data_IF_068794626608
#
_entry.id   IF_068794626608
#
_cell.length_a   1.000
_cell.length_b   1.000
_cell.length_c   1.000
_cell.angle_alpha   90.00
_cell.angle_beta   90.00
_cell.angle_gamma   90.00
#
_symmetry.space_group_name_H-M   'P 1'
#
loop_
_entity.id
_entity.type
_entity.pdbx_description
1 polymer ?
#
# COMPACT_ATOMS: atom_id res chain seq x y z
N UNK A 1 18.97 13.33 -34.76
CA UNK A 1 17.81 14.14 -34.43
C UNK A 1 16.41 13.84 -35.04
N UNK A 2 15.80 12.93 -35.90
CA UNK A 2 15.04 12.21 -36.63
C UNK A 2 14.04 11.02 -36.23
N UNK A 3 15.31 10.37 -35.38
CA UNK A 3 14.97 9.53 -34.49
C UNK A 3 14.33 9.10 -33.01
N UNK A 4 14.99 9.88 -32.14
CA UNK A 4 14.67 10.42 -30.96
C UNK A 4 13.32 10.91 -30.67
N UNK A 5 12.92 11.65 -31.93
CA UNK A 5 11.15 12.19 -31.68
C UNK A 5 10.45 11.00 -32.21
N UNK A 6 10.84 9.98 -32.94
CA UNK A 6 10.08 8.93 -32.67
C UNK A 6 10.26 7.88 -32.05
N UNK A 7 10.71 7.54 -30.97
CA UNK A 7 10.61 6.99 -30.07
C UNK A 7 9.95 7.59 -28.61
N UNK A 8 10.24 8.54 -28.31
CA UNK A 8 9.53 9.59 -27.41
C UNK A 8 7.68 9.47 -27.79
N UNK A 9 7.39 9.85 -28.97
CA UNK A 9 6.07 9.81 -29.16
C UNK A 9 5.74 8.66 -29.53
N UNK A 10 6.40 7.67 -29.85
CA UNK A 10 5.71 5.97 -29.38
C UNK A 10 5.60 5.62 -28.12
N UNK A 11 6.50 5.98 -27.06
CA UNK A 11 6.01 5.74 -25.76
C UNK A 11 5.60 6.70 -25.12
N UNK A 12 5.09 7.63 -25.73
CA UNK A 12 3.78 8.91 -25.03
C UNK A 12 2.75 8.12 -25.44
N UNK A 13 2.37 7.21 -26.72
CA UNK A 13 1.32 6.94 -27.06
C UNK A 13 0.79 6.12 -26.03
N UNK A 14 1.79 4.65 -25.55
CA UNK A 14 1.68 4.13 -24.37
C UNK A 14 0.88 4.17 -23.08
N UNK A 15 0.97 5.89 -22.97
CA UNK A 15 1.21 6.52 -21.52
C UNK A 15 -1.08 6.69 -21.42
N UNK A 16 -1.66 6.62 -22.63
CA UNK A 16 -3.01 6.98 -22.71
C UNK A 16 -3.90 6.02 -21.84
N UNK A 17 -3.74 4.58 -21.37
CA UNK A 17 -4.37 3.75 -20.57
C UNK A 17 -3.43 2.66 -19.90
N UNK A 18 -3.64 3.02 -18.62
CA UNK A 18 -2.85 1.74 -17.73
C UNK A 18 -3.78 0.52 -17.55
N UNK A 19 -3.69 0.01 -18.60
CA UNK A 19 -4.54 -1.08 -18.78
C UNK A 19 -3.71 -2.33 -18.88
N UNK A 20 -4.15 -3.32 -18.76
CA UNK A 20 -3.45 -4.65 -19.78
C UNK A 20 -4.17 -5.27 -20.66
N UNK A 21 -3.35 -5.18 -21.81
CA UNK A 21 -3.60 -6.27 -23.21
C UNK A 21 -3.00 -7.49 -22.94
N UNK A 22 -3.76 -8.28 -23.72
CA UNK A 22 -3.50 -9.66 -23.88
C UNK A 22 -3.22 -9.87 -25.45
N UNK A 23 -2.21 -10.70 -25.58
CA UNK A 23 -1.85 -11.57 -27.11
C UNK A 23 -2.54 -13.04 -26.70
N UNK A 24 -3.32 -13.14 -27.31
CA UNK A 24 -4.25 -14.86 -26.37
C UNK A 24 -3.70 -15.82 -27.17
N UNK A 25 -3.34 -15.79 -28.27
CA UNK A 25 -2.26 -16.69 -28.69
C UNK A 25 -1.22 -17.11 -28.68
N UNK A 26 -0.13 -15.94 -27.65
CA UNK A 26 1.16 -15.97 -27.13
C UNK A 26 0.64 -16.84 -25.69
N UNK A 27 -0.73 -16.00 -25.58
CA UNK A 27 -0.70 -16.36 -24.24
C UNK A 27 -1.16 -18.04 -24.03
N UNK A 28 -2.33 -18.80 -24.75
CA UNK A 28 -2.32 -19.98 -24.80
C UNK A 28 -1.01 -20.40 -25.12
N UNK A 29 0.03 -20.40 -26.23
CA UNK A 29 1.48 -21.46 -26.27
C UNK A 29 2.30 -21.03 -25.05
N UNK A 30 1.99 -20.32 -24.09
CA UNK A 30 2.93 -20.04 -23.35
C UNK A 30 2.34 -20.76 -21.87
N UNK A 31 1.33 -20.97 -21.56
CA UNK A 31 0.37 -21.77 -20.37
C UNK A 31 0.77 -22.59 -20.18
N UNK A 32 1.32 -23.47 -21.21
CA UNK A 32 1.92 -25.06 -21.12
C UNK A 32 3.08 -24.53 -20.14
N UNK A 33 4.06 -23.85 -20.95
CA UNK A 33 5.22 -23.63 -20.02
C UNK A 33 5.55 -23.30 -18.80
N UNK A 34 4.47 -22.62 -18.55
CA UNK A 34 3.81 -22.32 -16.71
C UNK A 34 4.58 -23.47 -16.21
N UNK A 35 3.97 -24.49 -16.47
CA UNK A 35 3.98 -26.24 -15.32
C UNK A 35 5.20 -26.08 -15.53
N UNK A 36 6.67 -25.72 -16.27
CA UNK A 36 7.72 -26.49 -16.03
C UNK A 36 8.43 -25.39 -14.82
N UNK A 37 8.02 -24.47 -14.64
CA UNK A 37 8.31 -23.90 -13.04
C UNK A 37 7.34 -25.30 -11.99
N UNK A 38 8.61 -25.75 -11.29
CA UNK A 38 8.09 -26.88 -10.50
C UNK A 38 7.47 -26.25 -9.32
N UNK A 39 6.50 -26.32 -8.06
CA UNK A 39 6.37 -25.92 -6.80
C UNK A 39 7.75 -26.81 -6.40
N UNK A 40 7.91 -25.62 -4.76
CA UNK A 40 9.36 -25.74 -4.32
C UNK A 40 10.26 -25.28 -4.92
N UNK A 41 10.31 -25.43 -6.46
CA UNK A 41 11.20 -25.03 -7.57
C UNK A 41 12.03 -23.37 -6.86
N UNK A 42 13.12 -23.31 -6.77
CA UNK A 42 14.25 -22.05 -6.79
C UNK A 42 13.56 -20.65 -7.33
N UNK A 43 13.16 -19.57 -7.37
CA UNK A 43 13.15 -18.79 -8.29
C UNK A 43 14.02 -18.03 -8.27
N UNK A 44 14.31 -16.91 -9.02
CA UNK A 44 15.21 -15.97 -8.74
C UNK A 44 14.02 -14.70 -9.66
N UNK A 45 14.98 -13.41 -8.93
CA UNK A 45 14.74 -12.22 -9.97
C UNK A 45 15.57 -11.86 -10.39
N UNK A 46 15.89 -11.55 -11.71
CA UNK A 46 17.42 -11.46 -12.21
C UNK A 46 17.22 -9.97 -13.32
N UNK A 47 18.30 -9.50 -14.02
CA UNK A 47 18.36 -8.65 -14.59
C UNK A 47 19.28 -8.69 -15.87
N UNK A 48 19.10 -7.95 -17.03
CA UNK A 48 20.79 -8.02 -18.02
C UNK A 48 20.37 -6.21 -18.25
N UNK A 49 21.50 -5.27 -18.13
CA UNK A 49 21.88 -4.36 -18.98
C UNK A 49 21.29 -4.18 -20.48
N UNK A 50 20.56 -2.99 -20.17
CA UNK A 50 20.53 -3.19 -21.70
C UNK A 50 20.20 -1.42 -22.30
N UNK A 51 20.06 -1.50 -23.15
CA UNK A 51 19.89 0.28 -23.78
C UNK A 51 18.39 0.33 -25.31
N UNK A 52 17.91 1.07 -25.20
CA UNK A 52 17.00 1.59 -26.02
C UNK A 52 16.60 2.94 -26.38
N UNK A 53 16.70 3.79 -27.32
CA UNK A 53 16.39 5.01 -28.11
C UNK A 53 17.67 6.09 -27.06
N UNK A 54 18.81 5.17 -26.92
CA UNK A 54 19.56 5.80 -26.32
C UNK A 54 19.50 6.13 -24.76
N UNK A 55 18.63 5.08 -24.46
CA UNK A 55 18.56 5.64 -22.22
C UNK A 55 18.92 3.72 -22.10
N UNK A 56 20.16 4.02 -21.17
CA UNK A 56 20.47 2.63 -20.61
C UNK A 56 19.32 2.16 -19.66
N UNK A 57 19.02 1.17 -19.22
CA UNK A 57 18.06 0.53 -18.19
C UNK A 57 18.22 -0.70 -18.39
N UNK A 58 17.96 -1.31 -17.10
CA UNK A 58 17.67 -2.91 -16.21
C UNK A 58 16.61 -3.49 -17.13
N UNK A 59 16.90 -4.66 -17.86
CA UNK A 59 16.09 -5.45 -18.29
C UNK A 59 15.80 -6.39 -17.45
N UNK A 60 14.53 -6.55 -16.47
CA UNK A 60 13.82 -7.03 -15.26
C UNK A 60 13.59 -8.44 -15.92
N UNK A 61 13.63 -9.72 -15.50
CA UNK A 61 12.68 -10.99 -15.54
C UNK A 61 12.87 -12.48 -14.18
N UNK A 62 12.31 -13.25 -14.33
CA UNK A 62 11.95 -14.18 -13.60
C UNK A 62 12.54 -15.24 -13.79
N UNK A 63 13.23 -16.44 -13.40
CA UNK A 63 13.56 -17.58 -13.82
C UNK A 63 13.78 -18.34 -13.01
N UNK A 64 14.03 -20.15 -12.80
CA UNK A 64 14.11 -20.76 -11.98
C UNK A 64 15.58 -21.24 -12.83
N UNK A 65 16.44 -20.64 -13.20
CA UNK A 65 17.63 -20.86 -14.35
C UNK A 65 17.11 -21.77 -15.36
N UNK A 66 16.20 -22.36 -15.64
CA UNK A 66 15.49 -23.34 -16.93
C UNK A 66 14.44 -22.74 -17.56
N UNK A 67 13.50 -21.40 -16.77
CA UNK A 67 12.58 -21.32 -17.76
C UNK A 67 13.00 -19.65 -17.34
N UNK A 68 12.75 -18.30 -18.20
CA UNK A 68 12.38 -17.44 -17.99
C UNK A 68 11.25 -16.47 -18.35
N UNK A 69 10.80 -16.12 -17.58
CA UNK A 69 9.84 -15.33 -17.45
C UNK A 69 10.15 -14.08 -17.57
N UNK A 70 9.80 -13.04 -18.98
CA UNK A 70 9.55 -12.21 -18.85
C UNK A 70 9.01 -10.99 -19.98
N UNK A 71 8.77 -9.74 -19.85
CA UNK A 71 8.04 -8.84 -20.66
C UNK A 71 9.09 -8.44 -21.92
N UNK A 72 9.13 -8.66 -23.04
CA UNK A 72 9.93 -8.52 -24.09
C UNK A 72 11.25 -9.44 -24.22
N UNK A 73 11.79 -9.66 -25.16
CA UNK A 73 13.38 -10.25 -25.79
C UNK A 73 13.89 -9.93 -26.17
N UNK A 74 15.41 -10.01 -26.10
CA UNK A 74 16.45 -9.56 -26.49
C UNK A 74 16.30 -8.77 -27.85
N UNK A 75 15.93 -8.96 -28.80
CA UNK A 75 16.29 -8.93 -29.81
C UNK A 75 14.53 -8.06 -30.56
N UNK A 76 13.43 -8.16 -29.72
CA UNK A 76 12.47 -7.10 -30.01
C UNK A 76 12.13 -6.27 -29.88
N UNK A 77 11.37 -5.13 -31.22
CA UNK A 77 10.97 -3.43 -30.89
C UNK A 77 10.19 -4.04 -29.38
N UNK A 78 10.18 -3.12 -28.23
CA UNK A 78 9.47 -2.85 -26.91
C UNK A 78 8.37 -2.80 -27.23
N UNK A 79 8.04 -2.13 -28.06
CA UNK A 79 5.99 -1.66 -28.50
C UNK A 79 5.64 -2.79 -28.87
N UNK A 80 6.07 -3.96 -29.53
CA UNK A 80 5.60 -5.05 -30.01
C UNK A 80 5.86 -6.44 -28.98
N UNK A 81 6.60 -5.83 -28.04
CA UNK A 81 7.20 -7.22 -26.62
C UNK A 81 5.91 -7.65 -26.09
N UNK A 82 6.05 -8.60 -25.63
CA UNK A 82 4.49 -9.92 -25.01
C UNK A 82 5.48 -10.75 -23.79
N UNK A 83 4.40 -10.64 -22.53
CA UNK A 83 5.00 -11.19 -21.66
C UNK A 83 5.11 -12.89 -22.03
N UNK A 84 6.57 -13.72 -21.86
CA UNK A 84 6.51 -15.05 -22.60
C UNK A 84 7.51 -15.30 -21.43
N UNK A 85 7.53 -17.07 -21.29
CA UNK A 85 8.20 -17.68 -20.95
C UNK A 85 9.13 -18.37 -21.94
N UNK A 86 10.18 -18.34 -22.15
CA UNK A 86 11.93 -19.41 -23.13
C UNK A 86 12.04 -19.64 -22.36
N UNK A 87 12.61 -21.39 -22.96
CA UNK A 87 13.79 -21.72 -21.80
C UNK A 87 14.82 -21.89 -23.06
N UNK A 88 15.54 -20.60 -23.82
CA UNK A 88 16.88 -20.48 -24.01
C UNK A 88 17.37 -20.45 -22.76
N UNK A 89 18.30 -21.05 -23.02
CA UNK A 89 19.58 -20.87 -21.71
C UNK A 89 19.82 -19.25 -21.89
N UNK A 90 20.15 -18.42 -21.02
CA UNK A 90 21.34 -17.25 -21.03
C UNK A 90 22.41 -17.45 -20.51
N UNK A 91 23.62 -16.78 -20.23
CA UNK A 91 24.73 -17.60 -19.82
C UNK A 91 25.51 -15.96 -18.78
N UNK A 92 24.92 -14.88 -19.51
CA UNK A 92 25.13 -13.95 -18.55
C UNK A 92 23.74 -12.69 -18.36
N UNK A 93 23.65 -13.06 -16.96
CA UNK A 93 22.68 -12.05 -16.24
C UNK A 93 23.13 -11.70 -14.86
N UNK A 94 22.56 -10.47 -14.24
CA UNK A 94 22.90 -10.14 -12.96
C UNK A 94 21.41 -10.91 -12.26
N UNK A 95 22.25 -11.75 -11.05
CA UNK A 95 21.21 -11.77 -9.57
C UNK A 95 21.04 -10.84 -9.06
N UNK A 96 20.08 -10.25 -8.58
CA UNK A 96 20.15 -8.97 -8.05
C UNK A 96 20.73 -9.10 -7.27
N UNK A 97 21.81 -7.77 -6.96
CA UNK A 97 22.91 -7.87 -6.11
C UNK A 97 22.64 -7.71 -4.19
N UNK A 98 21.54 -7.60 -4.07
CA UNK A 98 20.57 -7.70 -2.73
C UNK A 98 20.25 -8.90 -2.35
N UNK A 99 19.90 -9.81 -3.63
CA UNK A 99 19.03 -10.79 -3.15
C UNK A 99 19.67 -12.30 -3.90
N UNK A 100 20.92 -12.03 -3.69
CA UNK A 100 22.20 -13.48 -4.02
C UNK A 100 22.14 -14.52 -2.97
N UNK A 101 20.94 -14.76 -1.54
CA UNK A 101 20.46 -15.33 -0.98
C UNK A 101 18.81 -15.62 -1.31
N UNK A 102 18.21 -14.92 -1.48
CA UNK A 102 16.72 -14.58 -1.05
C UNK A 102 16.24 -15.39 -3.04
N UNK A 103 16.35 -16.80 -3.23
CA UNK A 103 15.24 -17.35 -4.06
C UNK A 103 13.81 -17.58 -3.26
N UNK A 104 12.98 -17.58 -3.97
CA UNK A 104 11.36 -17.35 -3.23
C UNK A 104 11.38 -18.75 -3.80
N UNK A 105 10.76 -20.10 -3.07
CA UNK A 105 9.79 -20.91 -3.29
C UNK A 105 8.59 -20.77 -4.36
N UNK A 106 8.68 -21.43 -5.78
CA UNK A 106 7.39 -21.42 -6.44
C UNK A 106 6.17 -22.04 -5.52
N UNK A 107 4.89 -21.15 -5.33
CA UNK A 107 4.28 -21.72 -4.96
C UNK A 107 2.92 -21.11 -5.62
N UNK A 108 1.99 -21.61 -5.62
CA UNK A 108 0.10 -21.16 -5.97
C UNK A 108 0.14 -19.95 -5.84
N UNK A 109 0.44 -18.99 -5.73
CA UNK A 109 -0.12 -17.28 -5.65
C UNK A 109 0.88 -17.00 -6.78
N UNK A 110 2.12 -17.53 -6.81
CA UNK A 110 2.95 -16.96 -7.64
C UNK A 110 2.82 -17.59 -9.22
N UNK A 111 2.62 -18.83 -8.97
CA UNK A 111 2.09 -19.26 -10.56
C UNK A 111 0.69 -18.62 -10.61
N UNK A 112 -0.06 -18.39 -9.98
CA UNK A 112 -1.39 -17.61 -10.55
C UNK A 112 -0.93 -16.05 -11.17
N UNK A 113 -0.04 -15.57 -10.37
CA UNK A 113 0.37 -13.91 -10.87
C UNK A 113 1.32 -14.00 -12.23
N UNK A 114 2.18 -15.53 -12.29
CA UNK A 114 2.44 -15.50 -13.68
C UNK A 114 1.79 -15.79 -14.91
N UNK A 115 0.78 -16.62 -14.40
CA UNK A 115 -0.22 -16.86 -15.01
C UNK A 115 -1.33 -15.72 -15.71
N UNK A 116 -1.60 -14.60 -14.79
CA UNK A 116 -1.97 -13.30 -15.10
C UNK A 116 -1.78 -12.46 -16.02
N UNK A 117 -0.07 -12.39 -15.93
CA UNK A 117 0.48 -11.58 -17.27
C UNK A 117 1.13 -12.49 -18.38
N UNK A 118 0.79 -13.79 -18.71
CA UNK A 118 1.29 -14.58 -19.87
C UNK A 118 0.69 -14.12 -20.71
N UNK A 119 1.28 -13.68 -22.16
CA UNK A 119 0.89 -13.18 -23.12
C UNK A 119 0.15 -11.72 -23.36
N UNK A 120 0.59 -10.84 -21.71
CA UNK A 120 0.52 -9.57 -21.78
C UNK A 120 1.44 -8.45 -22.68
N UNK A 121 0.63 -8.16 -23.44
CA UNK A 121 1.28 -6.57 -24.37
C UNK A 121 0.81 -5.07 -24.16
N UNK A 122 1.44 -4.15 -24.65
CA UNK A 122 1.17 -3.01 -24.72
C UNK A 122 2.44 -2.43 -23.77
N UNK A 123 3.51 -2.96 -23.78
CA UNK A 123 5.00 -2.35 -23.30
C UNK A 123 4.58 -1.01 -23.07
N UNK A 124 5.32 -0.41 -21.57
CA UNK A 124 5.64 0.71 -21.46
C UNK A 124 7.16 0.89 -20.41
N UNK A 125 8.03 1.32 -21.29
CA UNK A 125 9.07 1.96 -20.28
C UNK A 125 8.80 2.57 -18.80
N UNK A 126 7.85 3.27 -18.78
CA UNK A 126 7.09 4.15 -17.69
C UNK A 126 6.30 3.55 -16.74
N UNK A 127 5.08 2.80 -17.42
CA UNK A 127 4.28 2.28 -16.60
C UNK A 127 4.11 1.02 -16.46
N UNK A 128 4.31 -0.04 -17.18
CA UNK A 128 4.32 -1.01 -17.63
C UNK A 128 5.46 -2.29 -18.52
N UNK A 129 6.96 -1.76 -17.84
CA UNK A 129 7.88 -2.37 -17.84
C UNK A 129 8.25 -3.28 -17.53
N UNK A 130 9.37 -4.12 -17.91
CA UNK A 130 9.82 -5.47 -17.41
C UNK A 130 10.59 -5.77 -16.20
N UNK A 131 10.41 -4.66 -15.32
CA UNK A 131 11.07 -4.44 -13.80
C UNK A 131 9.44 -4.72 -13.10
N UNK A 132 8.29 -4.21 -13.60
CA UNK A 132 6.92 -4.11 -13.14
C UNK A 132 6.47 -5.44 -12.89
N UNK A 133 6.26 -5.88 -14.10
CA UNK A 133 5.85 -7.57 -14.33
C UNK A 133 6.77 -8.46 -13.59
N UNK A 134 7.87 -7.99 -13.41
CA UNK A 134 9.23 -9.21 -12.95
C UNK A 134 9.13 -9.00 -11.52
N UNK A 135 9.03 -7.82 -10.72
CA UNK A 135 8.39 -7.64 -9.35
C UNK A 135 7.00 -8.05 -8.91
N UNK A 136 5.71 -7.90 -9.63
CA UNK A 136 4.66 -8.54 -9.79
C UNK A 136 4.67 -9.40 -9.59
N UNK A 137 5.39 -10.74 -10.72
CA UNK A 137 5.24 -12.03 -10.75
C UNK A 137 5.71 -12.73 -8.77
N UNK A 138 7.17 -11.72 -9.01
CA UNK A 138 8.03 -12.55 -8.20
C UNK A 138 8.01 -12.05 -6.60
N UNK A 139 6.89 -10.34 -6.26
CA UNK A 139 7.00 -9.88 -4.89
C UNK A 139 5.46 -10.04 -4.66
N UNK A 140 4.46 -9.64 -6.03
CA UNK A 140 3.05 -9.41 -6.11
C UNK A 140 2.90 -8.15 -5.68
N UNK A 141 4.15 -7.14 -6.35
CA UNK A 141 3.37 -5.76 -6.24
C UNK A 141 4.46 -4.94 -7.90
N UNK A 142 3.79 -4.52 -8.18
CA UNK A 142 3.61 -3.05 -9.25
C UNK A 142 4.44 -2.12 -9.37
N UNK A 143 5.60 -2.62 -8.77
CA UNK A 143 6.95 -1.38 -8.87
C UNK A 143 7.93 -1.24 -9.41
N UNK A 144 8.58 -0.61 -9.99
CA UNK A 144 9.81 -0.60 -10.77
C UNK A 144 10.68 0.90 -10.26
N UNK A 145 12.28 0.32 -9.83
CA UNK A 145 13.03 1.20 -8.85
C UNK A 145 13.61 1.96 -9.91
N UNK A 146 13.80 1.95 -11.46
CA UNK A 146 14.15 2.63 -12.23
C UNK A 146 12.91 4.10 -12.73
N UNK A 147 11.89 3.29 -12.10
CA UNK A 147 10.83 4.60 -12.28
C UNK A 147 10.57 5.52 -10.94
N UNK A 148 11.36 5.01 -9.96
CA UNK A 148 11.07 5.57 -8.29
C UNK A 148 11.78 6.97 -8.40
N UNK A 149 10.50 8.15 -8.58
CA UNK A 149 10.62 9.43 -8.30
C UNK A 149 11.83 9.99 -7.26
N UNK A 150 12.24 9.06 -6.86
CA UNK A 150 13.54 8.98 -5.61
C UNK A 150 14.92 10.21 -5.88
N UNK A 151 14.47 10.50 -6.91
CA UNK A 151 15.71 10.98 -7.53
C UNK A 151 16.48 9.90 -8.01
N UNK A 152 16.62 8.73 -8.16
CA UNK A 152 17.82 7.62 -8.38
C UNK A 152 17.07 6.77 -9.51
N UNK A 153 15.70 6.55 -10.07
CA UNK A 153 15.48 5.93 -10.92
C UNK A 153 15.59 6.27 -12.55
N UNK A 154 16.59 5.58 -12.91
CA UNK A 154 17.29 6.22 -14.19
C UNK A 154 16.20 6.33 -15.40
N UNK A 155 14.90 5.81 -15.48
CA UNK A 155 14.20 5.80 -16.35
C UNK A 155 13.08 7.13 -15.72
N UNK A 156 12.75 6.94 -14.83
CA UNK A 156 12.19 8.57 -14.11
C UNK A 156 12.73 9.82 -14.51
N UNK A 157 14.32 9.92 -14.17
CA UNK A 157 14.79 11.15 -14.61
C UNK A 157 15.08 11.42 -16.05
N UNK A 158 14.68 10.32 -16.85
CA UNK A 158 15.00 10.66 -18.62
C UNK A 158 13.13 11.32 -19.49
N UNK A 159 12.02 10.34 -18.30
CA UNK A 159 10.77 10.59 -18.59
C UNK A 159 9.76 11.56 -18.30
N UNK A 160 10.54 11.98 -16.99
CA UNK A 160 9.48 13.03 -16.04
C UNK A 160 9.24 14.37 -16.48
N UNK A 161 9.91 14.97 -17.49
CA UNK A 161 10.00 16.01 -18.03
C UNK A 161 9.15 16.48 -19.43
N UNK A 162 8.61 14.91 -19.31
CA UNK A 162 8.09 14.58 -20.62
C UNK A 162 6.08 14.07 -20.15
N UNK A 163 6.50 13.67 -19.01
CA UNK A 163 5.28 12.96 -18.74
C UNK A 163 3.92 14.00 -17.79
N UNK A 164 3.12 14.03 -18.48
CA UNK A 164 2.03 14.79 -17.73
C UNK A 164 1.62 14.36 -15.88
N UNK A 165 1.24 15.27 -15.34
CA UNK A 165 1.39 15.25 -13.33
C UNK A 165 0.20 14.16 -13.51
N UNK A 166 -0.89 14.26 -14.12
CA UNK A 166 -1.88 13.06 -14.07
C UNK A 166 -1.28 11.66 -14.29
N UNK A 167 -0.18 11.00 -15.57
CA UNK A 167 0.73 9.93 -16.20
C UNK A 167 1.61 9.96 -14.99
N UNK A 168 2.49 10.86 -14.43
CA UNK A 168 3.35 10.45 -13.11
C UNK A 168 2.79 9.65 -11.82
N UNK A 169 1.65 9.91 -11.65
CA UNK A 169 1.10 9.66 -11.14
C UNK A 169 0.30 7.54 -11.11
N UNK A 170 0.14 7.52 -11.98
CA UNK A 170 0.27 6.34 -12.26
C UNK A 170 1.48 5.11 -12.77
N UNK A 171 2.67 5.67 -12.60
CA UNK A 171 3.74 5.12 -12.33
C UNK A 171 3.87 4.18 -11.04
N UNK A 172 4.32 3.15 -10.77
CA UNK A 172 4.56 1.92 -10.07
C UNK A 172 2.94 1.98 -9.77
N UNK A 173 1.70 1.40 -9.98
CA UNK A 173 0.73 1.22 -9.84
C UNK A 173 0.49 -0.02 -10.32
N UNK A 174 -0.50 -0.61 -9.73
CA UNK A 174 -1.54 -1.85 -10.81
C UNK A 174 -2.31 -1.27 -11.88
N UNK A 175 -2.52 -2.31 -13.70
CA UNK A 175 -3.00 -1.70 -14.43
C UNK A 175 -4.28 -2.12 -14.44
N UNK A 176 -5.25 -1.10 -14.46
CA UNK A 176 -6.39 -1.43 -13.76
C UNK A 176 -6.88 -3.24 -13.97
N UNK A 177 -6.85 -3.81 -15.01
CA UNK A 177 -7.21 -5.25 -15.26
C UNK A 177 -6.64 -6.24 -14.13
N UNK A 178 -5.30 -5.40 -13.59
CA UNK A 178 -4.64 -6.71 -12.16
C UNK A 178 -5.35 -6.22 -11.41
N UNK A 179 -6.53 -6.98 -10.40
CA UNK A 179 -6.79 -6.58 -9.12
C UNK A 179 -6.03 -7.67 -8.13
N UNK A 180 -5.14 -7.29 -7.01
CA UNK A 180 -4.68 -8.60 -6.20
C UNK A 180 -5.69 -9.02 -5.79
N UNK A 181 -5.38 -10.80 -6.11
CA UNK A 181 -6.68 -11.50 -5.33
C UNK A 181 -7.10 -11.72 -3.97
N UNK A 182 -6.78 -10.39 -3.40
CA UNK A 182 -6.89 -9.79 -1.77
C UNK A 182 -8.58 -9.03 -1.62
N UNK A 183 -9.01 -8.94 -2.81
CA UNK A 183 -10.34 -8.58 -2.47
C UNK A 183 -11.81 -9.23 -3.02
N UNK A 184 -12.28 -9.55 -1.73
CA UNK A 184 -13.43 -10.60 -2.25
C UNK A 184 -14.26 -9.60 -2.92
N UNK A 185 -14.76 -9.75 -3.99
CA UNK A 185 -15.74 -9.16 -4.88
C UNK A 185 -17.32 -9.44 -3.81
N UNK A 186 -17.40 -8.13 -3.28
CA UNK A 186 -18.15 -8.09 -2.34
C UNK A 186 -19.74 -9.19 -1.95
N UNK A 187 -18.77 -9.80 -1.18
CA UNK A 187 -19.36 -10.64 -0.05
C UNK A 187 -19.83 -9.45 0.80
N UNK A 188 -21.13 -9.33 0.61
CA UNK A 188 -21.97 -8.33 1.64
C UNK A 188 -21.93 -8.61 3.30
N UNK A 189 -21.01 -10.01 3.63
CA UNK A 189 -21.47 -10.10 4.88
C UNK A 189 -20.33 -8.98 5.75
N UNK A 190 -21.38 -8.49 6.96
CA UNK A 190 -21.05 -7.83 7.87
C UNK A 190 -20.36 -8.73 8.70
N UNK A 191 -18.68 -7.93 9.38
CA UNK A 191 -18.14 -8.84 10.42
C UNK A 191 -18.57 -8.68 11.46
N UNK A 192 -19.65 -8.04 11.87
CA UNK A 192 -20.07 -7.91 12.95
C UNK A 192 -21.36 -7.64 12.69
N UNK A 193 -22.56 -8.83 12.83
CA UNK A 193 -24.15 -8.20 12.67
C UNK A 193 -24.98 -7.42 13.86
N UNK A 194 -24.34 -7.36 15.15
CA UNK A 194 -24.67 -6.19 15.87
C UNK A 194 -23.93 -4.82 16.11
N UNK A 195 -22.59 -4.75 15.02
CA UNK A 195 -22.50 -3.24 14.85
C UNK A 195 -23.26 -2.30 13.49
N UNK A 196 -23.60 -1.27 14.38
CA UNK A 196 -23.61 0.05 13.72
C UNK A 196 -23.10 -0.04 12.32
N UNK A 197 -22.98 0.49 10.93
CA UNK A 197 -22.51 0.76 9.91
C UNK A 197 -22.71 2.48 10.15
N UNK A 198 -20.80 2.96 10.06
CA UNK A 198 -21.02 4.31 10.43
C UNK A 198 -20.10 4.65 8.65
N UNK A 199 -19.69 3.95 8.36
CA UNK A 199 -18.93 4.35 7.14
C UNK A 199 -20.14 2.58 5.91
N UNK A 200 -20.06 3.10 4.63
CA UNK A 200 -20.90 2.31 4.26
C UNK A 200 -19.88 2.31 2.93
N UNK A 201 -18.79 1.13 2.43
CA UNK A 201 -17.60 1.15 1.54
C UNK A 201 -18.54 1.23 0.08
N UNK A 202 -17.72 2.27 -0.66
CA UNK A 202 -18.37 2.08 -2.24
C UNK A 202 -17.08 1.60 -3.19
N UNK A 203 -15.88 1.72 -3.02
CA UNK A 203 -14.92 1.39 -4.21
C UNK A 203 -13.53 1.37 -3.30
N UNK A 204 -12.66 0.91 -4.02
CA UNK A 204 -11.09 0.46 -3.95
C UNK A 204 -10.60 0.82 -4.80
N UNK A 205 -9.35 2.12 -4.68
CA UNK A 205 -8.08 2.82 -5.66
C UNK A 205 -7.11 2.39 -5.55
N UNK A 206 -6.28 2.32 -6.44
CA UNK A 206 -4.89 2.46 -6.27
C UNK A 206 -4.56 3.95 -6.14
N UNK A 207 -5.29 4.58 -6.72
CA UNK A 207 -5.15 6.21 -6.94
C UNK A 207 -6.26 7.13 -6.22
N UNK A 208 -5.88 8.64 -6.10
CA UNK A 208 -7.18 9.51 -5.94
C UNK A 208 -6.76 10.85 -6.75
N UNK A 209 -7.32 11.54 -7.57
CA UNK A 209 -7.34 12.60 -7.42
C UNK A 209 -7.21 13.40 -6.21
N UNK A 210 -5.47 14.04 -6.21
CA UNK A 210 -5.21 14.60 -4.80
C UNK A 210 -5.82 16.28 -4.86
N UNK A 211 -6.89 16.56 -5.85
CA UNK A 211 -7.63 17.60 -5.50
C UNK A 211 -9.12 17.46 -5.24
N UNK A 212 -9.46 16.13 -5.13
CA UNK A 212 -10.90 15.77 -4.35
C UNK A 212 -10.35 16.12 -2.73
N UNK A 213 -11.90 16.76 -2.53
CA UNK A 213 -12.54 17.32 -0.80
C UNK A 213 -12.75 16.04 -0.12
N UNK A 214 -12.07 15.02 -0.24
CA UNK A 214 -11.88 13.61 0.98
C UNK A 214 -11.93 13.83 1.59
N UNK A 215 -12.51 13.14 3.24
CA UNK A 215 -12.10 12.52 4.53
C UNK A 215 -11.02 11.94 4.53
N UNK A 216 -9.72 12.33 4.49
CA UNK A 216 -8.35 11.55 4.28
C UNK A 216 -8.00 11.06 5.98
N UNK A 217 -7.59 9.55 5.88
CA UNK A 217 -7.99 8.65 7.22
C UNK A 217 -6.29 8.17 6.76
N UNK A 218 -5.24 8.22 6.89
CA UNK A 218 -3.81 7.13 7.12
C UNK A 218 -3.85 6.50 8.04
N UNK A 219 -3.68 5.29 7.52
CA UNK A 219 -3.47 4.23 8.60
C UNK A 219 -2.27 3.51 8.65
N UNK A 220 -0.97 3.97 9.71
CA UNK A 220 0.60 3.60 9.63
C UNK A 220 0.88 2.80 10.79
N UNK A 221 2.04 1.67 10.97
CA UNK A 221 2.21 0.57 11.89
C UNK A 221 2.74 -0.72 11.51
N UNK A 222 3.29 -1.22 12.68
CA UNK A 222 4.01 -2.11 11.94
C UNK A 222 3.43 -3.31 10.93
N UNK A 223 4.04 -4.25 10.64
CA UNK A 223 3.78 -5.42 10.01
C UNK A 223 2.84 -6.13 11.54
N UNK A 224 1.54 -6.90 11.06
CA UNK A 224 0.94 -7.92 11.76
C UNK A 224 0.02 -6.81 13.34
N UNK A 225 0.72 -5.70 13.18
CA UNK A 225 -0.28 -4.91 13.97
C UNK A 225 -1.74 -4.56 13.93
N UNK A 226 -2.57 -5.08 12.88
CA UNK A 226 -4.21 -5.23 12.63
C UNK A 226 -4.68 -3.85 11.96
N UNK A 227 -3.85 -3.27 11.02
CA UNK A 227 -4.31 -2.22 10.06
C UNK A 227 -5.70 -2.32 9.35
N UNK A 228 -4.97 -3.93 8.46
CA UNK A 228 -6.17 -3.53 7.49
C UNK A 228 -7.15 -4.40 8.12
N UNK A 229 -7.60 -5.02 9.39
CA UNK A 229 -8.24 -5.52 10.02
C UNK A 229 -9.34 -4.56 10.55
N UNK A 230 -8.63 -3.26 11.03
CA UNK A 230 -8.91 -2.18 11.24
C UNK A 230 -9.91 -1.23 10.26
N UNK A 231 -9.45 -1.39 9.22
CA UNK A 231 -9.68 -0.95 8.46
C UNK A 231 -11.47 -1.75 7.58
N UNK A 232 -11.44 -3.00 7.84
CA UNK A 232 -12.24 -3.87 8.04
C UNK A 232 -13.28 -3.65 8.88
N UNK A 233 -12.86 -3.37 10.23
CA UNK A 233 -13.91 -2.61 11.21
C UNK A 233 -14.63 -1.11 11.23
N UNK A 234 -13.60 -0.50 9.83
CA UNK A 234 -14.03 1.11 9.98
C UNK A 234 -15.51 0.74 9.06
N UNK A 235 -15.60 -0.33 8.44
CA UNK A 235 -16.40 -0.23 7.36
C UNK A 235 -17.33 -1.23 7.24
N UNK A 236 -17.05 -2.34 8.31
CA UNK A 236 -17.82 -3.10 8.98
C UNK A 236 -17.91 -4.67 8.01
N UNK A 237 -16.62 -4.59 7.04
CA UNK A 237 -16.94 -5.57 6.22
C UNK A 237 -15.39 -6.11 5.74
N UNK A 238 -15.33 -7.23 5.05
CA UNK A 238 -14.37 -7.93 4.97
C UNK A 238 -13.75 -7.33 3.62
N UNK A 239 -13.02 -6.22 3.61
CA UNK A 239 -12.82 -5.56 2.29
C UNK A 239 -11.21 -5.81 2.22
N UNK A 240 -9.96 -5.81 3.43
CA UNK A 240 -8.64 -5.93 2.67
C UNK A 240 -8.68 -7.76 3.65
N UNK A 241 -7.81 -8.31 3.20
CA UNK A 241 -7.17 -9.51 3.52
C UNK A 241 -6.50 -9.20 4.53
N UNK A 242 -6.88 -9.82 6.11
CA UNK A 242 -6.43 -9.67 7.34
C UNK A 242 -5.90 -11.18 7.85
N UNK A 243 -5.55 -11.96 7.08
CA UNK A 243 -4.96 -13.21 7.83
C UNK A 243 -3.51 -13.24 8.00
N UNK A 244 -3.90 -13.53 9.34
CA UNK A 244 -3.12 -14.50 10.02
C UNK A 244 -1.28 -15.04 9.74
N UNK A 245 -0.88 -13.82 8.94
CA UNK A 245 0.32 -14.53 8.45
C UNK A 245 1.68 -13.86 8.93
N UNK A 246 2.96 -14.83 8.94
CA UNK A 246 4.31 -14.13 9.12
C UNK A 246 4.95 -13.41 7.95
N UNK A 247 4.15 -13.14 7.22
CA UNK A 247 4.39 -12.33 5.69
C UNK A 247 3.95 -11.46 5.71
N UNK A 248 4.05 -10.25 5.51
CA UNK A 248 3.08 -8.80 4.72
C UNK A 248 2.06 -9.06 3.92
N UNK A 249 1.25 -9.35 4.17
CA UNK A 249 -0.40 -9.68 3.25
C UNK A 249 -0.42 -8.19 3.03
N UNK A 250 -0.38 -6.49 3.12
CA UNK A 250 -0.26 -5.70 2.74
C UNK A 250 1.09 -4.96 2.33
N UNK A 251 1.29 -5.67 1.02
CA UNK A 251 2.25 -5.43 -0.01
C UNK A 251 2.15 -4.19 -0.83
N UNK A 252 1.61 -3.48 -0.54
CA UNK A 252 1.57 -1.77 -1.42
C UNK A 252 0.08 -0.85 -0.53
N UNK A 253 0.15 0.35 -0.69
CA UNK A 253 -0.47 1.19 0.05
C UNK A 253 -1.82 1.39 -1.10
N UNK A 254 -3.01 0.90 -0.15
CA UNK A 254 -4.00 1.00 -0.82
C UNK A 254 -5.36 2.06 -0.40
N UNK A 255 -6.24 2.48 -1.20
CA UNK A 255 -7.00 4.01 -1.13
C UNK A 255 -9.15 3.50 -0.93
N UNK A 256 -8.73 2.58 0.19
CA UNK A 256 -10.14 2.31 0.26
C UNK A 256 -10.92 3.29 0.76
N UNK A 257 -12.17 3.60 -0.38
CA UNK A 257 -13.00 4.68 -0.43
C UNK A 257 -14.73 4.08 0.28
N UNK A 258 -15.31 5.32 0.98
CA UNK A 258 -16.59 4.92 1.60
C UNK A 258 -17.37 6.18 1.44
N UNK A 259 -17.95 6.32 2.16
CA UNK A 259 -18.84 7.61 2.71
C UNK A 259 -19.92 6.93 3.69
N UNK A 260 -19.45 8.62 4.74
CA UNK A 260 -20.48 8.56 5.97
C UNK A 260 -20.02 9.21 6.84
N UNK A 261 -20.87 9.47 8.22
CA UNK A 261 -20.92 10.99 9.15
C UNK A 261 -19.64 11.16 9.79
N UNK A 262 -19.31 12.56 9.13
CA UNK A 262 -18.14 13.24 9.38
C UNK A 262 -18.28 14.24 10.48
N UNK A 263 -17.76 14.62 10.75
CA UNK A 263 -17.79 15.91 12.36
C UNK A 263 -17.22 17.09 11.67
N UNK A 264 -18.01 18.20 11.51
CA UNK A 264 -17.34 19.75 11.48
C UNK A 264 -17.48 20.15 12.73
N UNK A 265 -16.20 20.15 12.85
CA UNK A 265 -15.93 21.54 13.78
C UNK A 265 -16.38 23.19 13.72
N UNK A 266 -16.52 23.63 12.66
CA UNK A 266 -16.44 24.97 12.46
C UNK A 266 -18.14 25.20 12.35
N UNK A 267 -18.78 24.09 11.94
CA UNK A 267 -20.58 23.99 12.11
C UNK A 267 -21.11 23.45 13.26
N UNK A 268 -20.35 22.71 13.80
CA UNK A 268 -21.19 21.75 15.35
C UNK A 268 -21.55 20.81 14.61
N UNK A 269 -21.59 20.39 13.43
CA UNK A 269 -22.94 19.18 12.70
C UNK A 269 -22.27 18.40 12.19
N UNK A 270 -23.04 16.98 12.45
CA UNK A 270 -22.39 16.14 11.39
C UNK A 270 -22.55 16.17 9.78
N UNK A 271 -21.78 15.74 9.11
CA UNK A 271 -21.97 15.86 7.61
C UNK A 271 -21.60 14.72 6.95
N UNK A 272 -22.82 14.47 5.73
CA UNK A 272 -22.39 13.33 4.83
C UNK A 272 -20.99 13.27 4.03
N UNK A 273 -19.93 12.72 4.37
CA UNK A 273 -19.00 13.03 2.91
C UNK A 273 -18.26 11.96 2.43
N UNK A 274 -17.30 11.69 1.54
CA UNK A 274 -16.76 10.67 1.04
C UNK A 274 -15.71 10.66 1.89
N UNK A 275 -15.40 9.49 2.33
CA UNK A 275 -13.98 9.01 2.96
C UNK A 275 -13.01 8.17 2.00
N UNK A 276 -12.28 8.25 2.28
CA UNK A 276 -11.01 7.51 1.85
C UNK A 276 -9.77 7.47 3.34
N UNK A 277 -9.49 5.45 3.33
CA UNK A 277 -9.09 5.24 4.36
C UNK A 277 -7.62 4.62 3.12
N UNK A 278 -6.63 5.09 3.57
CA UNK A 278 -5.14 4.77 3.45
C UNK A 278 -4.52 3.56 3.96
N UNK A 279 -4.51 2.10 3.32
CA UNK A 279 -3.87 1.36 4.04
C UNK A 279 -2.71 1.27 3.99
N UNK A 280 -1.27 1.36 4.85
CA UNK A 280 0.12 1.35 4.30
C UNK A 280 0.25 0.12 4.52
N UNK A 281 1.55 -0.28 3.82
CA UNK A 281 2.99 -1.16 4.09
C UNK A 281 3.09 -1.71 5.91
N UNK A 282 3.33 -2.37 5.92
CA UNK A 282 3.69 -2.14 7.39
C UNK A 282 5.23 -2.07 7.29
N UNK A 283 5.42 -1.11 8.95
CA UNK A 283 6.57 -0.42 8.36
C UNK A 283 8.05 -1.24 9.02
N UNK A 284 8.07 -2.38 9.11
CA UNK A 284 8.72 -3.31 9.69
C UNK A 284 8.63 -4.47 9.34
N UNK A 285 8.76 -4.32 7.34
CA UNK A 285 8.63 -5.62 6.74
C UNK A 285 9.97 -6.10 6.32
N UNK A 286 10.19 -7.34 6.51
CA UNK A 286 11.44 -8.36 6.53
C UNK A 286 11.90 -8.42 4.78
N UNK A 287 11.11 -7.94 4.13
CA UNK A 287 11.48 -7.71 2.45
C UNK A 287 12.11 -6.53 2.13
N UNK A 288 11.87 -5.44 2.68
CA UNK A 288 12.41 -4.05 2.46
C UNK A 288 13.36 -3.28 3.49
N UNK A 289 14.12 -2.50 3.47
CA UNK A 289 14.47 -1.39 4.48
C UNK A 289 13.75 -0.19 4.72
N UNK A 290 13.30 -0.16 5.97
CA UNK A 290 12.25 0.47 7.20
C UNK A 290 12.30 2.11 6.12
N UNK A 291 13.33 2.35 5.59
CA UNK A 291 13.43 3.56 4.68
C UNK A 291 13.05 4.02 3.73
N UNK A 292 13.35 2.88 2.96
CA UNK A 292 12.69 2.72 2.28
C UNK A 292 11.11 2.19 1.82
N UNK A 293 10.58 1.87 3.04
CA UNK A 293 8.91 1.55 3.28
C UNK A 293 8.57 3.02 3.76
N UNK A 294 9.02 3.91 4.40
CA UNK A 294 8.61 4.87 4.90
C UNK A 294 8.98 5.95 3.89
N UNK A 295 9.70 5.86 2.94
CA UNK A 295 9.42 7.26 1.60
C UNK A 295 8.44 6.53 0.69
N UNK A 296 8.24 5.10 0.44
CA UNK A 296 7.41 4.71 -0.43
C UNK A 296 5.60 5.31 0.07
N UNK A 297 5.49 4.95 1.54
CA UNK A 297 4.30 5.60 2.24
C UNK A 297 4.48 6.92 1.59
N UNK A 298 5.42 7.86 2.07
CA UNK A 298 5.42 9.50 1.77
C UNK A 298 5.22 9.93 0.32
N UNK A 299 5.93 9.14 -0.17
CA UNK A 299 5.60 9.55 -2.04
C UNK A 299 4.00 9.02 -2.35
N UNK A 300 3.75 7.87 -2.30
CA UNK A 300 2.62 7.70 -2.24
C UNK A 300 1.35 8.30 -1.99
N UNK A 301 1.87 8.69 -0.63
CA UNK A 301 0.47 9.21 0.36
C UNK A 301 0.39 10.86 -0.30
N UNK A 302 1.78 11.24 -0.49
CA UNK A 302 1.67 12.74 -1.11
C UNK A 302 1.46 13.21 -2.41
N UNK A 303 1.03 11.88 -3.43
CA UNK A 303 0.96 12.04 -4.55
C UNK A 303 -0.56 11.94 -4.91
N UNK A 304 -0.84 11.29 -3.82
CA UNK A 304 -2.51 11.06 -3.99
C UNK A 304 -3.35 11.70 -3.06
N UNK A 305 -2.70 12.55 -1.81
CA UNK A 305 -3.55 13.07 -0.48
C UNK A 305 -2.96 14.63 -0.21
N UNK A 306 -3.92 15.76 -0.94
CA UNK A 306 -3.02 16.84 -0.56
C UNK A 306 -3.16 17.32 0.96
N UNK A 307 -4.39 17.04 1.47
CA UNK A 307 -4.54 16.80 2.76
C UNK A 307 -4.82 15.94 3.96
N UNK A 308 -4.54 15.66 4.75
CA UNK A 308 -4.77 14.52 5.96
C UNK A 308 -5.50 15.05 6.76
N UNK A 309 -7.13 14.42 7.11
CA UNK A 309 -7.83 15.18 7.83
C UNK A 309 -7.45 13.88 9.45
N UNK A 310 -7.19 12.66 9.33
CA UNK A 310 -7.15 11.83 10.54
C UNK A 310 -6.03 11.24 10.31
N UNK A 311 -4.82 10.57 11.07
CA UNK A 311 -3.85 9.81 11.06
C UNK A 311 -3.74 8.54 12.03
N UNK A 312 -3.81 7.49 11.74
CA UNK A 312 -4.31 6.08 12.88
C UNK A 312 -2.97 5.39 12.75
N UNK A 313 -2.32 5.61 14.10
CA UNK A 313 -0.91 5.10 14.55
C UNK A 313 -1.37 3.61 15.54
N UNK A 314 -1.28 2.29 14.37
CA UNK A 314 -1.54 1.27 15.31
C UNK A 314 -0.21 0.57 15.36
N UNK A 315 -0.60 -0.32 16.76
CA UNK A 315 0.27 -0.92 17.34
C UNK A 315 -0.43 -2.03 17.88
N UNK A 316 0.51 -3.33 17.90
CA UNK A 316 0.02 -4.28 19.00
C UNK A 316 0.26 -3.88 20.76
N UNK A 317 -0.83 -3.90 21.68
CA UNK A 317 -0.66 -3.78 23.05
C UNK A 317 0.24 -4.66 23.52
N UNK A 318 0.70 -5.46 23.07
CA UNK A 318 1.39 -6.89 23.88
C UNK A 318 2.82 -6.77 23.51
N UNK A 319 2.79 -5.46 22.28
CA UNK A 319 4.34 -6.04 21.82
C UNK A 319 4.90 -4.69 20.82
N UNK A 320 5.52 -4.14 21.77
CA UNK A 320 6.20 -2.98 20.85
C UNK A 320 7.94 -2.82 21.11
N UNK A 321 8.14 -3.35 19.94
CA UNK A 321 9.39 -3.76 19.94
C UNK A 321 10.27 -2.00 19.45
N UNK A 322 11.60 -1.90 19.63
CA UNK A 322 12.67 -0.43 19.57
C UNK A 322 12.18 0.21 18.19
N UNK A 323 12.43 -1.00 17.30
CA UNK A 323 12.61 -0.48 16.02
C UNK A 323 11.27 0.00 15.31
N UNK A 324 9.82 -0.82 16.05
CA UNK A 324 8.62 -0.06 15.84
C UNK A 324 8.21 1.33 16.29
N UNK A 325 8.89 1.47 17.59
CA UNK A 325 8.91 2.83 18.02
C UNK A 325 9.67 3.52 16.66
N UNK A 326 10.75 3.17 16.57
CA UNK A 326 11.70 4.19 15.83
C UNK A 326 11.29 4.32 14.64
N UNK A 327 10.46 3.59 13.81
CA UNK A 327 9.38 3.86 12.50
C UNK A 327 8.14 4.71 12.51
N UNK A 328 7.57 4.05 13.76
CA UNK A 328 6.68 5.35 14.04
C UNK A 328 6.85 6.89 14.09
N UNK A 329 8.26 7.29 15.19
CA UNK A 329 8.60 8.54 15.13
C UNK A 329 8.94 9.35 13.94
N UNK A 330 9.46 8.27 12.94
CA UNK A 330 10.36 8.76 11.73
C UNK A 330 8.93 9.31 10.99
N UNK A 331 7.51 8.88 10.83
CA UNK A 331 6.52 8.98 10.25
C UNK A 331 5.55 10.12 11.09
N UNK A 332 5.63 9.90 12.31
CA UNK A 332 5.38 11.43 13.35
C UNK A 332 5.83 12.50 12.80
N UNK A 333 7.71 12.50 13.17
CA UNK A 333 8.06 13.95 12.32
C UNK A 333 7.58 14.32 11.24
N UNK A 334 7.84 12.93 10.06
CA UNK A 334 6.90 13.54 8.66
C UNK A 334 6.12 14.12 8.65
N UNK A 335 4.69 13.74 9.32
CA UNK A 335 3.81 14.17 8.88
C UNK A 335 3.25 15.46 10.56
N UNK A 336 4.49 16.48 10.98
CA UNK A 336 4.56 17.18 11.97
C UNK A 336 3.59 16.58 13.16
N UNK A 337 3.59 15.75 13.87
CA UNK A 337 2.65 15.70 14.88
C UNK A 337 2.93 16.65 16.27
N UNK A 338 4.24 16.99 16.46
CA UNK A 338 4.85 17.91 17.13
C UNK A 338 4.61 19.19 17.06
N UNK A 339 4.22 19.46 15.92
CA UNK A 339 4.25 21.11 15.77
C UNK A 339 3.06 21.43 15.64
N UNK A 340 2.21 22.60 15.62
CA UNK A 340 0.94 23.02 15.98
C UNK A 340 -0.19 22.56 16.71
N UNK A 341 -1.43 22.46 16.00
CA UNK A 341 -2.08 21.73 16.29
C UNK A 341 -2.78 20.43 16.03
N UNK A 342 -1.12 19.88 15.45
CA UNK A 342 -1.74 18.60 14.56
C UNK A 342 -1.93 17.21 15.55
N UNK A 343 -1.69 16.97 16.85
CA UNK A 343 -2.05 16.22 17.73
C UNK A 343 -3.09 16.21 17.63
N UNK A 344 -4.42 16.81 17.59
CA UNK A 344 -5.49 16.68 17.46
C UNK A 344 -5.86 15.50 16.51
N UNK A 345 -5.47 15.22 15.75
CA UNK A 345 -5.65 14.98 14.21
C UNK A 345 -4.73 13.22 14.32
N UNK A 346 -4.29 13.02 15.53
CA UNK A 346 -3.76 10.98 15.83
C UNK A 346 -4.41 10.47 16.74
N UNK A 347 -4.84 9.52 16.08
CA UNK A 347 -5.44 8.01 17.47
C UNK A 347 -4.26 7.60 17.28
N UNK A 348 -3.69 6.88 18.57
CA UNK A 348 -2.92 5.44 18.72
C UNK A 348 -3.73 4.51 19.15
N UNK A 349 -3.79 3.78 18.38
CA UNK A 349 -4.28 2.28 18.73
C UNK A 349 -3.79 1.01 19.01
N UNK A 350 -3.70 1.05 20.16
CA UNK A 350 -3.36 -0.71 20.79
C UNK A 350 -4.42 -1.40 20.88
N UNK A 351 -3.89 -2.48 19.61
CA UNK A 351 -4.93 -3.65 19.16
C UNK A 351 -4.55 -4.65 19.68
N UNK A 352 -5.52 -5.86 20.11
CA UNK A 352 -4.80 -6.84 20.84
C UNK A 352 -5.00 -6.93 22.54
N UNK A 353 -5.83 -5.96 22.73
CA UNK A 353 -5.89 -5.34 23.81
C UNK A 353 -7.62 -6.33 24.89
N UNK A 354 -8.60 -7.08 24.14
CA UNK A 354 -9.68 -8.31 24.77
C UNK A 354 -9.36 -9.19 26.10
N UNK A 355 -8.42 -9.41 25.88
CA UNK A 355 -7.75 -10.03 27.10
C UNK A 355 -7.40 -9.23 28.11
N UNK A 356 -6.40 -8.11 27.81
CA UNK A 356 -6.30 -6.77 29.33
C UNK A 356 -7.18 -6.08 30.03
N UNK A 357 -6.71 -6.92 31.32
CA UNK A 357 -7.55 -5.76 32.54
C UNK A 357 -7.30 -4.34 32.78
N UNK A 358 -8.18 -3.81 33.10
CA UNK A 358 -8.14 -2.29 32.92
C UNK A 358 -6.94 -1.53 33.31
N UNK A 359 -6.40 -1.90 34.49
CA UNK A 359 -5.15 -1.31 35.51
C UNK A 359 -4.27 -1.97 34.35
N UNK A 360 -3.84 -3.17 33.73
CA UNK A 360 -2.90 -3.24 32.80
C UNK A 360 -3.12 -2.02 31.20
N UNK A 361 -4.07 -2.19 31.00
CA UNK A 361 -4.15 -0.63 29.97
C UNK A 361 -3.97 0.38 30.47
N UNK A 362 -4.09 0.40 31.74
CA UNK A 362 -3.83 1.89 32.41
C UNK A 362 -2.45 1.79 32.45
N UNK A 363 -1.67 1.02 32.70
CA UNK A 363 -0.20 1.18 32.66
C UNK A 363 0.75 1.38 31.56
N UNK A 364 0.08 0.35 30.11
CA UNK A 364 0.36 0.36 28.82
C UNK A 364 0.03 1.94 28.50
N UNK A 365 -0.96 2.25 28.50
CA UNK A 365 -1.01 3.88 28.43
C UNK A 365 -0.40 4.72 28.76
N UNK A 366 0.25 4.41 29.98
CA UNK A 366 1.43 5.27 30.39
C UNK A 366 2.46 5.08 29.71
N UNK A 367 3.12 4.26 30.09
CA UNK A 367 4.31 3.68 28.90
C UNK A 367 4.04 4.28 27.46
N UNK A 368 3.23 4.17 26.63
CA UNK A 368 3.47 4.49 25.51
C UNK A 368 2.54 5.89 25.69
N UNK A 369 2.15 6.94 26.25
CA UNK A 369 2.67 8.01 26.40
C UNK A 369 4.09 8.80 26.66
N UNK A 370 4.69 7.69 27.40
CA UNK A 370 6.11 8.63 27.67
C UNK A 370 6.56 8.25 26.40
N UNK A 371 6.63 6.81 25.45
CA UNK A 371 7.40 6.35 24.54
C UNK A 371 7.17 6.96 23.42
N UNK A 372 5.88 7.75 22.93
CA UNK A 372 5.58 8.82 21.87
C UNK A 372 5.67 10.08 22.37
N UNK A 373 5.71 10.51 23.47
CA UNK A 373 5.93 11.83 23.78
C UNK A 373 4.09 12.00 23.27
N UNK A 374 3.23 11.45 24.17
CA UNK A 374 1.48 11.98 23.61
C UNK A 374 1.22 12.76 24.79
N UNK A 375 0.99 14.04 24.05
CA UNK A 375 0.56 15.03 25.47
C UNK A 375 -1.01 14.27 25.98
N UNK A 376 -1.18 14.71 26.96
CA UNK A 376 -2.23 14.45 27.98
C UNK A 376 -2.90 15.58 27.26
N UNK A 377 -3.54 15.56 26.26
CA UNK A 377 -4.82 16.62 26.14
C UNK A 377 -5.89 15.86 26.69
N UNK A 378 -6.51 16.47 27.53
CA UNK A 378 -7.86 16.50 28.15
C UNK A 378 -8.74 17.61 27.35
N UNK A 379 -8.93 16.69 26.16
CA UNK A 379 -9.91 17.21 25.49
C UNK A 379 -11.36 17.04 25.78
N UNK A 380 -11.74 17.97 26.35
CA UNK A 380 -13.38 18.15 26.50
C UNK A 380 -13.75 17.95 25.34
N UNK A 381 -15.02 17.12 24.58
CA UNK A 381 -14.98 17.66 23.23
C UNK A 381 -16.34 18.50 23.51
N UNK A 382 -16.24 19.02 22.69
CA UNK A 382 -17.04 20.21 22.52
C UNK A 382 -18.42 19.76 22.37
N UNK A 383 -18.47 18.10 21.76
CA UNK A 383 -20.25 17.66 21.08
C UNK A 383 -20.56 16.76 22.73
N UNK A 384 -19.48 16.14 23.11
CA UNK A 384 -19.84 15.29 24.07
C UNK A 384 -19.79 15.44 25.74
N UNK A 385 -18.49 16.57 25.96
CA UNK A 385 -18.46 16.67 27.43
C UNK A 385 -17.25 15.90 27.82
N UNK A 386 -16.68 15.12 27.23
CA UNK A 386 -16.11 13.51 27.77
C UNK A 386 -14.53 13.96 26.37
N UNK A 387 -13.79 13.49 27.62
CA UNK A 387 -12.33 13.47 27.36
C UNK A 387 -11.87 12.85 26.27
N UNK A 388 -11.57 12.98 25.55
CA UNK A 388 -11.29 12.69 23.99
C UNK A 388 -9.55 11.85 24.37
N UNK A 389 -9.78 10.91 24.56
CA UNK A 389 -8.04 10.16 24.54
C UNK A 389 -7.69 9.80 23.13
N UNK A 390 -6.39 10.42 23.42
CA UNK A 390 -5.48 10.48 22.00
C UNK A 390 -4.71 8.65 21.36
N UNK A 391 -4.85 7.43 22.68
CA UNK A 391 -4.72 6.52 22.87
C UNK A 391 -5.55 5.89 23.54
N UNK A 392 -6.08 4.14 22.51
CA UNK A 392 -7.19 3.75 22.53
C UNK A 392 -6.61 2.33 23.11
N UNK A 393 -6.98 1.64 23.62
CA UNK A 393 -6.65 0.14 23.93
C UNK A 393 -8.07 -1.04 23.16
N UNK A 394 -8.03 -1.62 22.12
CA UNK A 394 -9.17 -2.45 21.70
C UNK A 394 -9.24 -3.68 21.35
N UNK A 395 -9.94 -4.32 21.11
CA UNK A 395 -9.69 -5.69 20.35
C UNK A 395 -11.01 -6.46 19.90
N UNK A 396 -10.89 -6.87 18.38
CA UNK A 396 -12.38 -7.03 17.56
C UNK A 396 -11.92 -8.63 17.38
N UNK A 397 -12.19 -10.01 18.40
CA UNK A 397 -11.75 -11.18 17.77
C UNK A 397 -13.09 -11.44 17.28
N UNK A 398 -12.55 -12.47 16.22
CA UNK A 398 -14.01 -13.04 15.45
C UNK A 398 -15.67 -12.95 16.22
N UNK A 399 -16.57 -12.70 15.20
CA UNK A 399 -17.99 -12.61 15.33
C UNK A 399 -18.45 -14.44 16.52
N UNK A 400 -17.86 -15.05 15.54
CA UNK A 400 -17.79 -16.49 15.83
C UNK A 400 -17.39 -17.14 17.21
N UNK A 401 -16.58 -16.62 17.75
CA UNK A 401 -15.67 -16.38 18.93
C UNK A 401 -16.01 -15.64 20.18
N UNK A 402 -17.48 -15.02 19.88
CA UNK A 402 -17.65 -13.92 20.98
C UNK A 402 -18.83 -14.42 22.05
N UNK A 403 -19.21 -14.68 23.39
CA UNK A 403 -20.49 -14.36 23.79
C UNK A 403 -20.83 -13.11 24.08
N UNK A 404 -21.95 -12.90 24.74
CA UNK A 404 -22.61 -11.46 24.94
C UNK A 404 -21.96 -10.74 25.78
N UNK A 405 -21.11 -10.58 26.87
CA UNK A 405 -20.21 -10.18 27.39
C UNK A 405 -18.61 -9.59 26.29
N UNK A 406 -18.72 -10.05 26.02
CA UNK A 406 -17.64 -10.39 24.58
C UNK A 406 -17.93 -9.37 23.65
N UNK A 407 -19.46 -9.54 22.97
CA UNK A 407 -19.70 -8.83 22.09
C UNK A 407 -20.21 -6.80 23.03
N UNK A 408 -20.54 -7.13 24.07
CA UNK A 408 -19.97 -5.88 24.56
C UNK A 408 -19.04 -5.01 24.91
N UNK A 409 -17.94 -6.16 25.26
CA UNK A 409 -16.80 -5.40 24.89
C UNK A 409 -15.99 -4.68 23.33
N UNK A 410 -16.38 -5.45 22.10
CA UNK A 410 -16.23 -5.04 20.62
C UNK A 410 -17.36 -3.84 20.82
N UNK A 411 -18.58 -3.63 21.34
CA UNK A 411 -19.27 -2.74 21.26
C UNK A 411 -18.56 -1.32 21.78
N UNK A 412 -17.88 -1.73 23.32
CA UNK A 412 -17.00 -0.60 23.63
C UNK A 412 -16.07 -0.10 22.86
N UNK A 413 -15.44 -1.42 22.93
CA UNK A 413 -13.85 -0.87 21.33
C UNK A 413 -14.16 -0.20 20.50
N UNK A 414 -15.37 -0.36 19.59
CA UNK A 414 -15.81 0.24 18.44
C UNK A 414 -16.53 1.83 18.77
N UNK A 415 -17.23 2.31 19.97
CA UNK A 415 -17.57 3.45 20.41
C UNK A 415 -16.27 4.24 20.92
N UNK A 416 -15.34 3.93 21.02
CA UNK A 416 -13.68 4.17 21.62
C UNK A 416 -13.28 4.87 20.48
N UNK A 417 -12.87 4.00 19.51
CA UNK A 417 -12.35 3.99 17.75
C UNK A 417 -13.27 5.62 16.88
N UNK A 418 -15.02 5.03 17.02
CA UNK A 418 -15.70 5.81 16.24
C UNK A 418 -15.73 7.27 16.99
N UNK A 419 -15.73 7.49 18.46
CA UNK A 419 -15.66 8.82 18.97
C UNK A 419 -14.25 9.63 18.55
N UNK A 420 -13.68 9.02 18.59
CA UNK A 420 -12.10 8.97 18.16
C UNK A 420 -12.30 10.07 16.58
N UNK A 421 -13.03 9.01 16.01
CA UNK A 421 -13.23 9.30 14.39
C UNK A 421 -13.48 10.74 14.08
N UNK A 422 -14.83 11.35 15.15
CA UNK A 422 -15.24 12.31 15.13
C UNK A 422 -13.70 13.90 14.87
N UNK A 423 -12.61 13.54 14.71
CA UNK A 423 -11.62 14.23 14.18
C UNK A 423 -12.10 15.52 13.34
N UNK A 424 -11.50 16.88 13.43
CA UNK A 424 -12.44 18.04 12.53
C UNK A 424 -11.87 17.70 11.45
N UNK A 425 -13.31 17.63 10.73
CA UNK A 425 -13.39 17.34 9.26
C UNK A 425 -12.85 18.48 8.35
N UNK A 426 -12.87 19.63 8.93
CA UNK A 426 -12.40 21.11 8.43
C UNK A 426 -12.05 22.61 8.86
N UNK A 427 -11.12 21.93 9.83
CA UNK A 427 -9.67 23.17 10.71
C UNK A 427 -8.62 22.43 10.12
N UNK A 428 -7.37 23.44 9.97
CA UNK A 428 -5.79 23.20 9.86
C UNK A 428 -5.58 21.59 9.36
N UNK A 429 -5.89 21.13 8.14
CA UNK A 429 -5.65 19.44 7.71
C UNK A 429 -3.64 19.80 8.05
N UNK A 430 -3.41 18.45 8.54
CA UNK A 430 -2.18 18.30 7.88
C UNK A 430 -1.82 18.64 6.21
N UNK A 431 -1.10 19.36 5.77
CA UNK A 431 -1.16 19.30 4.53
C UNK A 431 0.29 18.50 3.86
N UNK A 432 0.12 18.03 3.39
CA UNK A 432 1.48 16.78 2.99
C UNK A 432 1.56 17.02 1.57
N UNK A 433 2.13 18.60 1.25
CA UNK A 433 2.74 18.68 0.14
C UNK A 433 3.86 18.27 -0.08
N UNK A 434 4.12 18.36 -1.62
CA UNK A 434 5.16 17.50 -2.33
C UNK A 434 6.58 18.64 -1.91
N UNK A 435 6.54 19.01 -1.12
CA UNK A 435 7.29 20.35 -1.75
C UNK A 435 8.85 20.39 -0.57
N UNK A 436 9.08 19.38 0.85
CA UNK A 436 10.39 19.36 1.13
C UNK A 436 10.79 17.86 0.94
N UNK A 437 11.30 17.64 0.16
CA UNK A 437 12.43 16.83 -0.47
C UNK A 437 13.64 16.95 0.55
N UNK A 438 13.16 17.37 1.17
CA UNK A 438 14.22 16.96 2.61
C UNK A 438 15.47 16.08 2.23
N UNK A 439 16.29 16.00 1.34
CA UNK A 439 17.35 14.86 1.35
C UNK A 439 18.23 14.75 3.23
N UNK A 440 17.67 13.95 3.55
CA UNK A 440 18.13 13.34 4.76
C UNK A 440 19.12 12.13 4.40
N UNK A 441 20.50 13.14 3.99
CA UNK A 441 21.38 12.40 4.12
C UNK A 441 21.76 11.47 5.47
#
# INVERSE_FOLDING_TARGET
MGAEYSFLAAEQKTWIEHTLDYDETVRAANLRFLYGFKDGSDIYLSYVDRSWGGISFQHWFVTDRIHFLEFGSADIDIYTARVTISTSVRYSYHSDPKDFKHCVKMDKQMRDRMRHVLGMRNYSLCLRNCEHVANYVFRGRWVSSQMDDNGQGVLISYFRKYMLSDRIRLVNSFPVKIRPHIFGEGKSEKLYSFLDENYTYTSFDYYLDHEENNYNVLVVGPTGAGKSHLINIFFNQKICDSEVSHRSVTKEIYFVRGRGQVYNIKKKVFEERNVVVADTIGLCDTEWDDKKIINLIRNRVSSNIKYMDAVFVVFRADRLLKEHVQNIKMILKWLKYSTGNNDLRFLFVGTYADYLTDEKKNSLRQEATEIFGLKQTGRTSMVTSEDLQSLVYTGFPPEDSLNDRTKEKVKESWESVKTLLKLPGNTDRINIASGDFCTIL
#
